data_IF_435129509024
#
_entry.id   IF_435129509024
#
_cell.length_a   1.000
_cell.length_b   1.000
_cell.length_c   1.000
_cell.angle_alpha   90.00
_cell.angle_beta   90.00
_cell.angle_gamma   90.00
#
_symmetry.space_group_name_H-M   'P 1'
#
loop_
_entity.id
_entity.type
_entity.pdbx_description
1 polymer ?
#
# COMPACT_ATOMS: atom_id res chain seq x y z
N UNK A 1 -3.20 -13.22 10.07
CA UNK A 1 -2.95 -12.00 9.29
C UNK A 1 -2.07 -11.64 8.09
N UNK A 2 -2.08 -11.97 6.70
CA UNK A 2 -1.28 -11.72 5.72
C UNK A 2 -0.73 -10.44 5.83
N UNK A 3 0.61 -10.02 6.41
CA UNK A 3 1.47 -8.82 6.57
C UNK A 3 2.29 -8.13 5.31
N UNK A 4 2.50 -8.73 4.29
CA UNK A 4 2.75 -8.98 2.88
C UNK A 4 2.62 -7.42 2.42
N UNK A 5 1.59 -7.21 1.48
CA UNK A 5 0.82 -5.99 1.19
C UNK A 5 0.99 -4.77 2.15
N UNK A 6 0.80 -4.33 3.59
CA UNK A 6 1.32 -4.05 3.95
C UNK A 6 2.66 -3.48 4.46
N UNK A 7 3.64 -4.45 3.89
CA UNK A 7 4.91 -4.32 3.72
C UNK A 7 5.24 -3.67 2.49
N UNK A 8 5.07 -4.30 1.43
CA UNK A 8 4.84 -3.80 0.40
C UNK A 8 4.43 -1.82 0.34
N UNK A 9 3.30 -1.59 0.97
CA UNK A 9 2.92 -0.43 1.21
C UNK A 9 3.68 0.70 1.49
N UNK A 10 4.59 0.37 3.33
CA UNK A 10 5.09 0.67 4.05
C UNK A 10 6.91 0.80 3.05
N UNK A 11 7.43 0.15 1.96
CA UNK A 11 7.99 0.01 0.98
C UNK A 11 8.13 1.05 -0.08
N UNK A 12 6.59 0.96 -0.76
CA UNK A 12 6.29 2.56 -1.49
C UNK A 12 6.73 3.91 -0.68
N UNK A 13 6.07 4.03 0.38
CA UNK A 13 6.61 5.31 1.55
C UNK A 13 7.95 5.58 1.58
N UNK A 14 8.94 4.20 1.76
CA UNK A 14 10.26 4.40 1.61
C UNK A 14 10.65 4.81 0.49
N UNK A 15 10.26 4.89 -0.44
CA UNK A 15 10.38 5.40 -1.81
C UNK A 15 10.15 6.64 -2.19
N UNK A 16 8.97 7.38 -1.26
CA UNK A 16 8.67 8.31 -1.53
C UNK A 16 7.06 8.28 -2.13
N UNK A 17 7.01 7.36 -2.48
CA UNK A 17 5.43 7.58 -3.19
C UNK A 17 4.22 8.30 -2.73
N UNK A 18 3.02 8.14 -3.32
CA UNK A 18 2.37 9.09 -2.88
C UNK A 18 0.77 7.65 -2.73
N UNK A 19 0.36 7.81 -2.46
CA UNK A 19 -0.93 6.68 -1.98
C UNK A 19 -1.60 5.79 -3.29
N UNK A 20 -1.94 7.09 -4.05
CA UNK A 20 -2.37 6.68 -4.72
C UNK A 20 -1.45 5.86 -6.09
N UNK A 21 -0.27 6.31 -6.12
CA UNK A 21 0.58 5.45 -6.95
C UNK A 21 0.71 4.15 -6.12
N UNK A 22 0.87 4.40 -5.31
CA UNK A 22 0.83 2.50 -3.87
C UNK A 22 -0.25 1.89 -4.74
N UNK A 23 -1.46 2.30 -4.64
CA UNK A 23 -2.55 1.78 -5.25
C UNK A 23 -2.52 1.26 -6.59
N UNK A 24 -1.70 2.01 -7.17
CA UNK A 24 -1.63 1.40 -8.93
C UNK A 24 -0.70 0.63 -8.41
N UNK A 25 0.48 0.34 -8.16
CA UNK A 25 1.11 -0.56 -8.49
C UNK A 25 0.81 -1.79 -7.25
N UNK A 26 0.26 -2.22 -6.28
CA UNK A 26 -0.04 -3.01 -5.88
C UNK A 26 -1.53 -4.01 -6.53
N UNK A 27 -2.15 -2.92 -7.58
CA UNK A 27 -2.83 -3.55 -8.23
C UNK A 27 -2.38 -4.09 -9.47
N UNK A 28 -1.07 -3.79 -9.97
CA UNK A 28 -0.22 -4.08 -10.91
C UNK A 28 0.37 -5.57 -10.31
N UNK A 29 0.99 -5.59 -9.36
CA UNK A 29 1.43 -6.92 -8.70
C UNK A 29 0.47 -7.64 -8.18
N UNK A 30 -0.08 -7.75 -7.63
CA UNK A 30 -1.43 -8.92 -6.87
C UNK A 30 -2.48 -8.57 -7.44
N UNK A 31 -2.83 -7.88 -8.75
CA UNK A 31 -4.18 -8.35 -9.96
C UNK A 31 -5.60 -8.11 -8.47
N UNK A 32 -6.17 -8.99 -9.17
CA UNK A 32 -7.86 -9.06 -8.00
C UNK A 32 -7.49 -9.57 -6.46
N UNK A 33 -6.57 -10.06 -6.01
CA UNK A 33 -5.65 -10.09 -4.52
C UNK A 33 -5.16 -9.09 -4.31
N UNK A 34 -5.07 -7.67 -4.64
CA UNK A 34 -4.72 -6.30 -3.92
C UNK A 34 -5.69 -5.77 -2.84
N UNK A 35 -5.50 -5.34 -2.33
CA UNK A 35 -5.78 -4.62 -1.22
C UNK A 35 -7.10 -3.30 -1.86
N UNK A 36 -7.89 -3.17 -1.39
CA UNK A 36 -8.85 -1.79 -2.13
C UNK A 36 -8.12 -1.05 -1.61
N UNK A 37 -8.51 0.14 -2.75
CA UNK A 37 -7.81 1.62 -2.10
C UNK A 37 -8.23 2.27 -0.76
N UNK A 38 -9.48 2.02 -0.38
CA UNK A 38 -9.47 2.06 1.09
C UNK A 38 -8.80 1.53 2.15
N UNK A 39 -8.18 0.32 2.24
CA UNK A 39 -6.88 -0.22 2.84
C UNK A 39 -6.06 0.52 2.40
N UNK A 40 -5.31 0.28 1.31
CA UNK A 40 -4.21 1.23 0.94
C UNK A 40 -4.06 2.75 1.56
N UNK A 41 -4.94 3.23 1.08
CA UNK A 41 -4.94 4.79 1.80
C UNK A 41 -4.69 4.71 3.53
N UNK A 42 -5.89 4.06 4.02
CA UNK A 42 -5.55 3.91 5.64
C UNK A 42 -3.95 2.67 6.23
N UNK A 43 -3.91 2.24 5.50
CA UNK A 43 -2.41 1.49 5.66
C UNK A 43 -1.26 2.66 5.79
N UNK A 44 -1.10 3.26 4.35
CA UNK A 44 -0.34 4.21 3.94
C UNK A 44 -0.25 5.69 5.03
N UNK A 45 -1.50 5.88 5.11
CA UNK A 45 -1.43 6.96 6.36
C UNK A 45 -1.48 6.64 7.95
N UNK A 46 -1.41 4.92 8.31
CA UNK A 46 -0.91 4.94 9.70
C UNK A 46 0.14 4.72 9.51
N UNK A 47 1.08 4.38 8.61
CA UNK A 47 2.83 4.25 7.81
C UNK A 47 3.50 5.64 8.34
N UNK A 48 2.51 6.54 8.04
CA UNK A 48 3.41 7.82 8.32
C UNK A 48 2.95 8.44 9.53
N UNK A 49 1.78 8.08 9.88
CA UNK A 49 1.95 8.50 11.64
C UNK A 49 2.34 8.33 12.83
N UNK A 50 2.82 6.85 12.01
CA UNK A 50 3.70 6.08 12.88
C UNK A 50 2.82 5.20 14.11
#
# INVERSE_FOLDING_TARGET
RNLEQPYAIKFCIKLGESASVTFEKLKQAYGEHSLSRAQVFRWHKSFLEG
#
